data_IF_426244898664
#
_entry.id   IF_426244898664
#
_cell.length_a   1.000
_cell.length_b   1.000
_cell.length_c   1.000
_cell.angle_alpha   90.00
_cell.angle_beta   90.00
_cell.angle_gamma   90.00
#
_symmetry.space_group_name_H-M   'P 1'
#
loop_
_entity.id
_entity.type
_entity.pdbx_description
1 polymer ?
#
# COMPACT_ATOMS: atom_id res chain seq x y z
N UNK A 1 6.52 -14.15 14.15
CA UNK A 1 6.08 -13.29 13.09
C UNK A 1 5.14 -11.77 13.85
N UNK A 2 4.97 -10.62 13.33
CA UNK A 2 4.44 -9.63 13.71
C UNK A 2 3.25 -9.24 13.30
N UNK A 3 1.83 -8.83 14.20
CA UNK A 3 0.80 -9.20 13.52
C UNK A 3 0.97 -7.42 12.86
N UNK A 4 1.84 -6.64 12.89
CA UNK A 4 1.25 -5.26 12.59
C UNK A 4 2.97 -5.04 11.61
N UNK A 5 2.71 -4.43 10.64
CA UNK A 5 4.06 -4.10 9.53
C UNK A 5 3.59 -3.79 8.37
N UNK A 6 4.47 -3.55 7.85
CA UNK A 6 4.48 -3.61 6.28
C UNK A 6 4.84 -5.15 5.47
N UNK A 7 3.73 -5.82 4.94
CA UNK A 7 3.82 -6.91 3.90
C UNK A 7 4.70 -7.27 3.61
N UNK A 8 5.69 -7.95 3.58
CA UNK A 8 6.66 -7.81 2.63
C UNK A 8 6.64 -9.55 1.64
N UNK A 9 6.09 -10.33 1.82
CA UNK A 9 5.97 -11.74 1.53
C UNK A 9 4.81 -12.66 2.20
N UNK A 10 5.06 -14.02 1.52
CA UNK A 10 4.55 -15.26 2.18
C UNK A 10 5.55 -16.54 2.15
N UNK A 11 5.39 -17.26 3.40
CA UNK A 11 6.86 -18.15 3.32
C UNK A 11 5.50 -19.71 4.31
N UNK A 12 5.85 -20.41 3.79
CA UNK A 12 5.07 -21.95 4.19
C UNK A 12 3.87 -21.61 4.90
N UNK A 13 2.59 -20.67 3.44
CA UNK A 13 1.30 -20.25 3.63
C UNK A 13 1.35 -19.55 5.28
N UNK A 14 2.55 -18.76 5.50
CA UNK A 14 2.39 -17.38 6.76
C UNK A 14 2.89 -15.83 5.82
N UNK A 15 2.26 -15.37 6.58
CA UNK A 15 2.31 -13.70 5.60
C UNK A 15 3.69 -13.06 6.67
N UNK A 16 4.65 -12.96 6.07
CA UNK A 16 5.91 -12.26 6.77
C UNK A 16 6.10 -10.37 6.45
N UNK A 17 5.70 -10.35 7.78
CA UNK A 17 5.39 -8.65 7.73
C UNK A 17 6.80 -8.29 8.80
N UNK A 18 7.62 -6.82 8.15
CA UNK A 18 8.55 -5.86 9.26
C UNK A 18 7.31 -5.27 9.74
N UNK A 19 7.63 -5.16 11.37
CA UNK A 19 7.04 -4.48 12.09
C UNK A 19 7.80 -3.69 12.59
N UNK A 20 7.87 -2.43 13.73
CA UNK A 20 8.57 -1.06 14.26
C UNK A 20 8.90 -0.50 13.12
N UNK A 21 9.58 0.52 13.76
CA UNK A 21 10.22 1.76 13.10
C UNK A 21 11.04 0.99 12.48
N UNK A 22 11.03 1.32 10.98
CA UNK A 22 11.81 0.42 10.15
C UNK A 22 11.57 1.10 8.65
N UNK A 23 12.37 1.32 7.62
CA UNK A 23 12.55 2.34 6.45
C UNK A 23 12.44 0.48 5.37
N UNK A 24 11.67 0.94 4.61
CA UNK A 24 11.89 -0.17 3.42
C UNK A 24 12.65 0.42 1.69
N UNK A 25 13.27 -0.20 1.71
CA UNK A 25 13.66 -0.10 0.21
C UNK A 25 13.23 -1.15 -1.14
N UNK A 26 12.15 -0.80 -1.87
CA UNK A 26 11.72 -2.20 -2.96
C UNK A 26 12.54 -1.41 -4.21
N UNK A 27 13.10 -2.22 -4.87
CA UNK A 27 13.77 -1.79 -5.95
C UNK A 27 13.61 -3.34 -6.99
N UNK A 28 12.97 -2.79 -7.59
CA UNK A 28 12.13 -3.70 -9.08
C UNK A 28 12.11 -3.32 -10.21
N UNK A 29 12.50 -3.94 -11.28
CA UNK A 29 12.68 -3.33 -12.76
C UNK A 29 10.39 -2.70 -12.79
N UNK A 30 10.61 -2.04 -14.40
CA UNK A 30 9.39 -1.48 -15.04
C UNK A 30 8.56 -2.96 -15.07
N UNK A 31 7.36 -3.07 -14.93
CA UNK A 31 6.50 -4.41 -15.53
C UNK A 31 6.34 -5.49 -14.86
N UNK A 32 7.22 -5.03 -13.85
CA UNK A 32 7.87 -6.61 -12.60
C UNK A 32 6.64 -6.82 -11.50
N UNK A 33 5.29 -6.06 -11.96
CA UNK A 33 4.41 -6.19 -10.49
C UNK A 33 4.41 -5.74 -9.41
N UNK A 34 5.80 -4.87 -9.14
CA UNK A 34 5.74 -4.45 -7.16
C UNK A 34 4.34 -3.41 -6.99
N UNK A 35 3.79 -2.83 -7.88
CA UNK A 35 2.68 -2.32 -7.48
C UNK A 35 1.35 -4.02 -7.02
N UNK A 36 1.05 -4.91 -7.96
CA UNK A 36 -0.09 -5.92 -7.21
C UNK A 36 0.71 -6.45 -6.18
N UNK A 37 2.59 -6.73 -6.33
CA UNK A 37 2.86 -7.49 -5.10
C UNK A 37 3.21 -6.95 -4.04
N UNK A 38 3.75 -5.79 -3.59
CA UNK A 38 3.33 -5.23 -2.45
C UNK A 38 3.30 -3.78 -2.06
N UNK A 39 3.08 -3.00 -3.43
CA UNK A 39 2.28 -1.44 -3.11
C UNK A 39 0.46 -1.81 -2.64
N UNK A 40 -0.03 -2.28 -3.66
CA UNK A 40 -1.11 -2.63 -3.18
C UNK A 40 -1.85 -3.50 -2.16
N UNK A 41 -1.29 -4.75 -2.17
CA UNK A 41 -1.59 -5.64 -0.86
C UNK A 41 -1.17 -4.65 0.86
N UNK A 42 -0.16 -4.16 0.36
CA UNK A 42 -0.21 -3.03 1.87
C UNK A 42 -1.11 -2.00 2.04
N UNK A 43 -1.36 -1.30 1.21
CA UNK A 43 -2.70 0.08 1.24
C UNK A 43 -3.97 -0.38 1.30
N UNK A 44 -3.84 -2.50 1.06
CA UNK A 44 -5.28 -3.55 1.55
C UNK A 44 -5.22 -3.13 3.32
N UNK A 45 -4.27 -3.72 3.82
CA UNK A 45 -3.84 -4.62 4.95
C UNK A 45 -3.02 -3.75 6.12
N UNK A 46 -2.11 -2.30 5.68
CA UNK A 46 -2.04 -1.50 6.30
C UNK A 46 -2.93 -0.57 7.46
N UNK A 47 -3.31 -1.14 8.60
CA UNK A 47 -4.47 -0.27 9.64
C UNK A 47 -3.90 0.86 9.61
N UNK A 48 -2.85 1.63 10.13
CA UNK A 48 -2.74 2.93 10.08
C UNK A 48 -3.01 3.91 8.85
N UNK A 49 -2.29 5.01 9.31
CA UNK A 49 -2.47 6.13 7.99
C UNK A 49 -1.58 5.79 7.24
N UNK A 50 -1.76 6.37 5.76
CA UNK A 50 -0.80 6.18 4.79
C UNK A 50 -1.06 7.55 4.06
N UNK A 51 0.23 7.80 3.60
CA UNK A 51 0.84 9.05 2.60
C UNK A 51 1.19 8.51 0.90
N UNK A 52 0.73 8.98 0.16
CA UNK A 52 1.29 8.02 -1.08
C UNK A 52 1.29 8.30 -1.98
N UNK A 53 2.60 8.99 -2.55
CA UNK A 53 2.52 9.40 -4.08
C UNK A 53 2.07 8.51 -5.13
N UNK A 54 1.40 8.94 -5.93
CA UNK A 54 1.01 8.09 -6.91
C UNK A 54 0.66 8.82 -8.05
N UNK A 55 1.62 9.10 -8.94
CA UNK A 55 1.53 9.37 -10.23
C UNK A 55 0.67 9.02 -11.25
N UNK A 56 -0.04 7.84 -10.67
CA UNK A 56 -0.49 7.16 -11.73
C UNK A 56 -2.48 6.75 -11.73
N UNK A 57 -2.40 7.07 -10.24
CA UNK A 57 -4.12 7.33 -9.79
C UNK A 57 -3.96 5.88 -9.68
N UNK A 58 -3.68 4.45 -9.87
CA UNK A 58 -3.72 3.58 -9.72
C UNK A 58 -3.99 2.67 -7.79
N UNK A 59 -3.18 3.48 -7.61
CA UNK A 59 -3.28 3.22 -5.83
C UNK A 59 -4.45 3.23 -5.28
N UNK A 60 -4.75 4.81 -5.76
CA UNK A 60 -5.98 5.56 -5.09
C UNK A 60 -7.05 4.48 -5.87
N UNK A 61 -7.11 4.73 -6.87
CA UNK A 61 -8.73 3.85 -7.80
C UNK A 61 -8.60 2.48 -7.11
N UNK A 62 -7.55 1.48 -7.03
CA UNK A 62 -7.83 0.09 -6.04
C UNK A 62 -7.81 0.45 -5.01
N UNK A 63 -7.85 1.16 -4.84
CA UNK A 63 -7.91 0.85 -2.85
C UNK A 63 -8.45 1.82 -1.83
N UNK A 64 -8.61 2.86 -3.06
CA UNK A 64 -9.59 4.09 -1.47
C UNK A 64 -10.50 3.85 -1.23
N UNK A 65 -11.52 3.25 -1.71
CA UNK A 65 -13.04 2.47 -1.64
C UNK A 65 -12.99 1.49 -0.22
N UNK A 66 -11.73 0.58 -0.40
CA UNK A 66 -11.80 -0.21 0.36
C UNK A 66 -10.97 0.15 1.64
N UNK A 67 -10.18 1.03 2.06
CA UNK A 67 -9.64 2.02 3.15
C UNK A 67 -11.15 2.84 3.74
N UNK A 68 -11.81 3.72 3.02
CA UNK A 68 -12.94 3.98 3.57
C UNK A 68 -13.89 3.08 3.68
N UNK A 69 -14.49 2.14 3.21
CA UNK A 69 -15.33 1.14 4.23
C UNK A 69 -14.38 0.38 5.03
N UNK A 70 -13.42 0.32 5.24
CA UNK A 70 -12.68 0.12 6.70
C UNK A 70 -12.52 1.08 7.44
N UNK A 71 -13.60 2.17 7.77
CA UNK A 71 -13.35 3.14 8.65
C UNK A 71 -12.29 4.18 8.47
N UNK A 72 -11.52 4.53 7.52
CA UNK A 72 -10.49 5.34 7.46
C UNK A 72 -11.05 6.88 6.51
N UNK A 73 -10.49 7.55 6.69
CA UNK A 73 -10.83 9.20 5.83
C UNK A 73 -9.69 8.81 4.84
N UNK A 74 -10.24 9.09 3.54
CA UNK A 74 -9.47 9.24 2.12
C UNK A 74 -9.52 10.32 1.91
N UNK A 75 -8.15 10.55 1.32
CA UNK A 75 -8.39 12.55 0.37
C UNK A 75 -7.47 12.25 -0.57
N UNK A 76 -7.88 12.93 -2.02
CA UNK A 76 -7.17 12.82 -3.10
C UNK A 76 -6.90 14.25 -3.35
N UNK A 77 -5.75 14.32 -3.69
CA UNK A 77 -5.05 15.61 -3.92
C UNK A 77 -4.25 16.00 -4.71
N UNK A 78 -5.03 16.16 -5.67
CA UNK A 78 -4.71 16.36 -7.29
C UNK A 78 -4.76 17.59 -7.69
N UNK A 79 -3.67 18.36 -7.59
CA UNK A 79 -4.04 20.37 -7.82
C UNK A 79 -4.14 20.65 -9.47
N UNK A 80 -3.18 19.31 -10.20
CA UNK A 80 -3.51 19.66 -11.56
C UNK A 80 -4.30 18.86 -12.48
N UNK A 81 -5.34 18.30 -11.48
CA UNK A 81 -6.09 17.46 -12.47
C UNK A 81 -7.22 18.43 -12.87
N UNK A 82 -8.04 18.29 -14.40
CA UNK A 82 -8.71 18.78 -15.18
C UNK A 82 -10.50 18.27 -14.35
N UNK A 83 -11.01 19.15 -14.43
CA UNK A 83 -12.29 19.08 -13.68
C UNK A 83 -13.43 17.39 -14.36
#
# INVERSE_FOLDING_TARGET
MGNKGILVGKYHNKYLMLGGQQFVLLAAPTRSGKGVAIVIPNLLNYSDSVVVLDLKLENFLLTSKFRAKNGQKVYLFSPFSED
#
